data_IF_543221889940
#
_entry.id   IF_543221889940
#
_cell.length_a   1.000
_cell.length_b   1.000
_cell.length_c   1.000
_cell.angle_alpha   90.00
_cell.angle_beta   90.00
_cell.angle_gamma   90.00
#
_symmetry.space_group_name_H-M   'P 1'
#
loop_
_entity.id
_entity.type
_entity.pdbx_description
1 polymer ?
#
# COMPACT_ATOMS: atom_id res chain seq x y z
N UNK A 1 -4.81 6.55 -15.32
CA UNK A 1 -5.39 6.67 -13.57
C UNK A 1 -4.16 5.89 -12.76
N UNK A 2 -3.79 6.26 -11.90
CA UNK A 2 -2.38 5.34 -10.84
C UNK A 2 -3.30 4.14 -10.61
N UNK A 3 -2.81 2.95 -10.31
CA UNK A 3 -2.38 2.14 -9.96
C UNK A 3 -3.02 2.27 -8.42
N UNK A 4 -4.07 1.97 -7.50
CA UNK A 4 -3.50 1.23 -6.24
C UNK A 4 -4.19 0.40 -5.38
N UNK A 5 -4.06 -0.28 -4.23
CA UNK A 5 -4.69 -1.02 -3.14
C UNK A 5 -5.66 -0.04 -2.35
N UNK A 6 -6.32 -0.75 -1.53
CA UNK A 6 -7.01 0.15 -0.13
C UNK A 6 -6.91 -1.01 0.74
N UNK A 7 -6.26 -0.47 1.63
CA UNK A 7 -6.04 -0.70 2.93
C UNK A 7 -6.75 -0.34 4.32
N UNK A 8 -7.61 -1.45 4.65
CA UNK A 8 -8.67 -0.74 5.49
C UNK A 8 -8.26 -1.46 6.80
N UNK A 9 -8.04 -0.63 8.15
CA UNK A 9 -7.77 -0.84 9.20
C UNK A 9 -8.59 0.05 10.42
N UNK A 10 -9.14 -1.08 10.61
CA UNK A 10 -10.52 -0.02 11.86
C UNK A 10 -11.16 0.62 10.64
N UNK A 11 -11.44 1.83 11.69
CA UNK A 11 -12.37 2.24 10.12
C UNK A 11 -12.15 3.52 9.68
N UNK A 12 -9.97 3.17 9.27
CA UNK A 12 -10.04 4.33 8.98
C UNK A 12 -9.75 3.07 7.30
N UNK A 13 -9.85 4.08 6.26
CA UNK A 13 -9.32 3.79 4.68
C UNK A 13 -7.91 4.56 3.91
N UNK A 14 -7.49 3.95 3.48
CA UNK A 14 -5.94 4.13 2.78
C UNK A 14 -5.83 3.58 1.39
N UNK A 15 -5.61 4.68 0.50
CA UNK A 15 -5.44 4.33 -1.12
C UNK A 15 -3.76 4.54 -0.87
N UNK A 16 -3.03 2.90 -1.32
CA UNK A 16 -1.75 2.84 -1.05
C UNK A 16 -1.23 2.98 -3.02
N UNK A 17 -0.17 3.28 -3.37
CA UNK A 17 0.37 3.18 -4.47
C UNK A 17 0.91 1.85 -4.99
N UNK A 18 0.60 1.15 -6.42
CA UNK A 18 0.97 0.00 -6.97
C UNK A 18 2.02 0.33 -8.16
N UNK A 19 3.53 -0.50 -7.56
CA UNK A 19 4.46 0.20 -8.86
C UNK A 19 4.55 -1.20 -9.78
N UNK A 20 4.35 -0.94 -10.58
CA UNK A 20 4.41 -2.24 -11.67
C UNK A 20 6.19 -2.08 -12.03
N UNK A 21 7.08 -2.95 -11.92
CA UNK A 21 8.35 -3.31 -11.96
C UNK A 21 8.11 -3.64 -13.97
N UNK A 22 9.30 -3.85 -14.70
CA UNK A 22 9.59 -4.19 -16.07
C UNK A 22 9.45 -5.98 -15.92
N UNK A 23 9.90 -6.60 -15.14
CA UNK A 23 10.04 -7.94 -15.12
C UNK A 23 9.59 -8.36 -13.42
N UNK A 24 8.59 -9.29 -12.71
CA UNK A 24 8.63 -9.76 -12.06
C UNK A 24 7.18 -8.97 -10.98
N UNK A 25 6.72 -9.09 -10.28
CA UNK A 25 5.43 -8.95 -9.77
C UNK A 25 4.95 -7.55 -9.13
N UNK A 26 3.91 -7.14 -8.89
CA UNK A 26 3.67 -5.19 -8.52
C UNK A 26 3.80 -5.60 -7.09
N UNK A 27 4.02 -4.19 -6.74
CA UNK A 27 4.86 -4.28 -5.06
C UNK A 27 3.58 -2.72 -4.85
N UNK A 28 3.30 -3.11 -3.06
CA UNK A 28 2.49 -1.67 -2.97
C UNK A 28 3.46 -1.20 -2.21
N UNK A 29 3.31 0.16 -2.53
CA UNK A 29 4.22 0.91 -1.76
C UNK A 29 3.59 1.49 -0.37
N UNK A 30 3.80 0.91 0.70
CA UNK A 30 3.67 1.06 1.91
C UNK A 30 3.94 2.26 2.89
N UNK A 31 5.03 2.66 1.77
CA UNK A 31 5.38 4.08 3.18
C UNK A 31 4.41 5.29 4.11
N UNK A 32 3.24 5.06 3.73
CA UNK A 32 2.11 5.87 3.92
C UNK A 32 1.71 4.62 5.23
N UNK A 33 1.78 3.54 5.39
CA UNK A 33 1.45 2.49 6.55
C UNK A 33 1.55 3.28 8.12
N UNK A 34 2.68 3.71 7.84
CA UNK A 34 3.86 4.14 9.05
C UNK A 34 2.99 5.51 9.86
N UNK A 35 2.48 6.20 9.09
CA UNK A 35 1.46 7.42 9.38
C UNK A 35 -0.15 7.26 9.93
N UNK A 36 -0.01 5.99 9.38
CA UNK A 36 -1.10 4.99 9.96
C UNK A 36 -1.16 3.91 11.64
N UNK A 37 0.84 4.68 12.33
CA UNK A 37 0.77 3.77 13.12
C UNK A 37 0.76 2.19 13.24
N UNK A 38 0.33 2.00 11.67
CA UNK A 38 0.10 0.16 11.66
C UNK A 38 1.97 0.73 10.66
N UNK A 39 2.34 -0.98 10.99
CA UNK A 39 3.67 -2.04 10.77
C UNK A 39 3.27 -3.43 10.03
N UNK A 40 4.08 -3.31 9.05
CA UNK A 40 3.75 -4.66 8.60
C UNK A 40 4.37 -5.70 9.44
N UNK A 41 3.85 -6.61 9.40
CA UNK A 41 4.67 -8.19 10.10
C UNK A 41 5.02 -9.25 9.06
N UNK A 42 6.03 -9.15 8.71
CA UNK A 42 7.16 -10.17 7.73
C UNK A 42 8.24 -10.65 7.75
#
# INVERSE_FOLDING_TARGET
>A
MTKSAKLTIGEKVIDLPIHSPTLGPDVVDIRSSTRSRCFTYD
#
